data_IF_521496555786
#
_entry.id   IF_521496555786
#
_cell.length_a   1.000
_cell.length_b   1.000
_cell.length_c   1.000
_cell.angle_alpha   90.00
_cell.angle_beta   90.00
_cell.angle_gamma   90.00
#
_symmetry.space_group_name_H-M   'P 1'
#
loop_
_entity.id
_entity.type
_entity.pdbx_description
1 polymer ?
#
# COMPACT_ATOMS: atom_id res chain seq x y z
N UNK A 1 -15.30 48.49 10.41
CA UNK A 1 -16.39 47.24 9.97
C UNK A 1 -15.97 46.42 8.89
N UNK A 2 -15.53 45.38 9.22
CA UNK A 2 -14.66 45.02 7.65
C UNK A 2 -15.51 43.42 7.78
N UNK A 3 -16.70 43.36 6.77
CA UNK A 3 -17.09 42.05 6.41
C UNK A 3 -15.88 41.14 6.18
N UNK A 4 -16.03 40.24 6.70
CA UNK A 4 -15.36 38.92 6.28
C UNK A 4 -16.22 38.37 5.24
N UNK A 5 -15.92 37.84 3.72
CA UNK A 5 -16.67 37.07 3.17
C UNK A 5 -15.93 35.55 3.29
N UNK A 6 -16.99 34.77 3.84
CA UNK A 6 -16.40 33.64 3.97
C UNK A 6 -16.83 32.30 2.94
N UNK A 7 -16.16 32.30 2.00
CA UNK A 7 -15.94 31.23 0.91
C UNK A 7 -15.68 29.62 1.45
N UNK A 8 -17.40 29.89 1.78
CA UNK A 8 -17.61 28.27 2.22
C UNK A 8 -17.45 27.41 0.85
N UNK A 9 -16.10 26.48 0.53
CA UNK A 9 -16.36 25.45 -0.09
C UNK A 9 -16.99 24.42 -0.23
N UNK A 10 -18.11 24.63 -0.77
CA UNK A 10 -19.15 23.51 -0.69
C UNK A 10 -18.93 22.38 -1.28
N UNK A 11 -18.16 21.35 -0.61
CA UNK A 11 -17.71 19.97 -1.56
C UNK A 11 -19.08 19.10 -1.62
N UNK A 12 -18.77 19.59 -3.46
CA UNK A 12 -20.02 19.08 -4.05
C UNK A 12 -19.55 16.91 -4.32
N UNK A 13 -20.92 16.61 -4.49
CA UNK A 13 -20.54 14.61 -5.14
C UNK A 13 -20.71 14.87 -6.30
N UNK A 14 -19.73 14.06 -7.16
CA UNK A 14 -20.31 13.64 -8.66
C UNK A 14 -20.87 12.37 -8.75
N UNK A 15 -21.70 11.93 -9.72
CA UNK A 15 -22.26 10.88 -10.37
C UNK A 15 -21.22 10.42 -11.35
N UNK A 16 -20.79 9.35 -11.47
CA UNK A 16 -19.40 9.02 -12.48
C UNK A 16 -20.34 8.31 -13.39
N UNK A 17 -21.83 7.96 -13.30
CA UNK A 17 -22.62 7.01 -14.43
C UNK A 17 -22.83 8.84 -15.53
N UNK A 18 -23.52 9.98 -14.91
CA UNK A 18 -24.43 10.77 -15.33
C UNK A 18 -23.52 12.49 -15.22
N UNK A 19 -22.75 12.23 -14.87
CA UNK A 19 -21.95 13.99 -14.24
C UNK A 19 -22.50 14.51 -13.38
N UNK A 20 -23.78 14.35 -12.87
CA UNK A 20 -24.79 14.99 -12.17
C UNK A 20 -24.29 15.60 -10.72
N UNK A 21 -24.06 16.88 -10.36
CA UNK A 21 -23.33 16.90 -9.16
C UNK A 21 -24.41 17.15 -8.11
N UNK A 22 -24.12 16.63 -6.76
CA UNK A 22 -25.01 16.33 -5.92
C UNK A 22 -24.41 17.45 -4.38
N UNK A 23 -25.18 17.89 -3.44
CA UNK A 23 -25.11 18.86 -2.28
C UNK A 23 -24.65 17.89 -1.30
N UNK A 24 -25.17 16.44 -1.32
CA UNK A 24 -24.77 15.71 -0.12
C UNK A 24 -24.54 14.43 -0.57
N UNK A 25 -23.29 13.46 0.17
CA UNK A 25 -23.55 11.93 -0.08
C UNK A 25 -24.73 11.69 -0.36
N UNK A 26 -26.00 11.83 1.08
CA UNK A 26 -27.12 11.10 0.85
C UNK A 26 -27.74 11.33 -0.17
N UNK A 27 -28.03 12.94 -0.67
CA UNK A 27 -28.21 12.66 -2.33
C UNK A 27 -28.02 11.97 -3.48
N UNK A 28 -26.51 11.46 -3.52
CA UNK A 28 -26.20 11.37 -4.45
C UNK A 28 -26.54 9.60 -4.14
N UNK A 29 -26.59 9.07 -2.77
CA UNK A 29 -26.65 7.62 -2.68
C UNK A 29 -28.48 7.60 -3.09
N UNK A 30 -28.60 8.77 -2.41
CA UNK A 30 -30.22 8.01 -3.03
C UNK A 30 -30.75 8.01 -4.88
N UNK A 31 -30.32 8.70 -5.64
CA UNK A 31 -30.09 9.04 -7.00
C UNK A 31 -29.46 7.52 -7.48
N UNK A 32 -28.58 7.40 -7.00
CA UNK A 32 -28.09 5.47 -7.21
C UNK A 32 -29.24 4.41 -7.22
N UNK A 33 -29.81 4.60 -5.85
CA UNK A 33 -30.85 3.44 -5.67
C UNK A 33 -32.62 3.56 -6.30
N UNK A 34 -32.68 5.32 -7.04
CA UNK A 34 -33.90 5.33 -7.27
C UNK A 34 -33.69 5.42 -9.07
N UNK A 35 -32.05 5.37 -9.36
CA UNK A 35 -32.38 5.84 -11.12
C UNK A 35 -31.02 4.88 -11.55
N UNK A 36 -30.76 3.86 -10.20
CA UNK A 36 -29.27 3.58 -9.98
C UNK A 36 -29.30 2.17 -11.52
N UNK A 37 -30.25 1.79 -12.08
CA UNK A 37 -30.10 0.84 -13.11
C UNK A 37 -29.38 1.23 -14.87
N UNK A 38 -30.02 2.73 -14.73
CA UNK A 38 -29.32 3.08 -16.00
C UNK A 38 -27.87 3.97 -16.04
N UNK A 39 -27.39 4.28 -14.77
CA UNK A 39 -26.26 5.03 -14.23
C UNK A 39 -24.97 4.04 -13.61
N UNK A 40 -25.42 3.07 -13.65
CA UNK A 40 -24.39 1.87 -12.76
C UNK A 40 -24.17 0.79 -14.36
N UNK A 41 -24.74 0.98 -15.16
CA UNK A 41 -24.47 -0.07 -16.63
C UNK A 41 -23.23 0.64 -17.40
N UNK A 42 -22.99 2.02 -16.86
CA UNK A 42 -21.70 3.00 -17.83
C UNK A 42 -20.94 2.59 -17.22
N UNK A 43 -20.76 2.02 -16.14
CA UNK A 43 -19.41 2.22 -15.00
C UNK A 43 -18.91 0.81 -15.68
N UNK A 44 -17.23 0.37 -16.15
CA UNK A 44 -17.11 -0.44 -16.60
C UNK A 44 -16.92 -1.30 -15.11
N UNK A 45 -17.95 -2.20 -14.84
CA UNK A 45 -17.43 -3.38 -13.53
C UNK A 45 -15.99 -3.63 -13.84
N UNK A 46 -14.79 -3.14 -13.39
CA UNK A 46 -13.80 -3.36 -13.04
C UNK A 46 -13.64 -5.16 -12.02
N UNK A 47 -13.69 -5.68 -12.68
CA UNK A 47 -13.47 -7.13 -11.89
C UNK A 47 -12.87 -7.33 -11.29
N UNK A 48 -13.89 -7.09 -9.83
CA UNK A 48 -13.08 -7.14 -8.81
C UNK A 48 -12.37 -8.77 -8.39
N UNK A 49 -11.66 -9.03 -8.06
CA UNK A 49 -10.92 -10.68 -7.99
C UNK A 49 -12.55 -11.48 -6.77
N UNK A 50 -12.76 -12.60 -7.83
CA UNK A 50 -13.51 -12.75 -6.54
C UNK A 50 -12.90 -13.78 -5.83
N UNK A 51 -12.70 -13.71 -4.21
CA UNK A 51 -12.10 -14.69 -3.67
C UNK A 51 -12.00 -15.95 -3.82
N UNK A 52 -10.76 -16.67 -3.68
CA UNK A 52 -10.79 -17.88 -3.97
C UNK A 52 -11.75 -18.82 -3.19
N UNK A 53 -12.60 -18.87 -2.08
CA UNK A 53 -13.27 -19.19 -1.10
C UNK A 53 -15.02 -18.89 -1.93
N UNK A 54 -14.59 -18.22 -2.90
CA UNK A 54 -16.15 -18.27 -3.66
C UNK A 54 -15.93 -18.48 -4.99
N UNK A 55 -14.53 -19.49 -5.65
CA UNK A 55 -14.79 -19.66 -6.89
C UNK A 55 -14.79 -20.90 -7.16
N UNK A 56 -16.26 -21.19 -7.70
CA UNK A 56 -17.05 -22.24 -7.87
C UNK A 56 -15.65 -23.50 -8.35
N UNK A 57 -15.50 -24.64 -7.33
CA UNK A 57 -14.69 -25.31 -7.57
C UNK A 57 -13.09 -25.42 -6.67
N UNK A 58 -12.94 -24.68 -5.57
CA UNK A 58 -12.20 -24.81 -4.29
C UNK A 58 -13.13 -25.89 -3.75
N UNK A 59 -12.51 -27.13 -3.39
CA UNK A 59 -13.40 -28.21 -2.62
C UNK A 59 -13.09 -27.83 -0.98
N UNK A 60 -14.02 -26.95 -0.39
CA UNK A 60 -14.27 -26.69 0.80
C UNK A 60 -15.76 -26.83 0.93
N UNK A 61 -15.97 -28.01 0.74
CA UNK A 61 -17.74 -27.96 0.94
C UNK A 61 -17.68 -27.33 2.70
N UNK A 62 -18.59 -26.01 2.81
CA UNK A 62 -19.63 -25.78 3.80
C UNK A 62 -20.29 -24.48 4.01
N UNK A 63 -19.17 -23.62 3.22
CA UNK A 63 -19.39 -22.16 2.97
C UNK A 63 -19.84 -21.45 2.35
N UNK A 64 -22.06 -21.87 2.20
CA UNK A 64 -22.26 -20.73 1.60
C UNK A 64 -22.82 -19.35 1.88
N UNK A 65 -22.08 -18.67 1.21
CA UNK A 65 -22.06 -16.87 1.26
C UNK A 65 -22.79 -16.49 0.26
N UNK A 66 -23.78 -15.31 0.75
CA UNK A 66 -24.50 -14.86 -0.09
C UNK A 66 -23.91 -13.55 -0.01
N UNK A 67 -23.48 -12.13 -1.06
CA UNK A 67 -23.45 -10.58 -0.24
C UNK A 67 -25.05 -10.31 0.48
N UNK A 68 -24.48 -9.43 1.33
CA UNK A 68 -25.68 -8.70 1.92
C UNK A 68 -26.50 -7.45 1.23
N UNK A 69 -27.51 -7.80 1.26
CA UNK A 69 -28.48 -6.72 0.32
C UNK A 69 -28.44 -5.73 0.54
N UNK A 70 -27.95 -4.64 1.87
CA UNK A 70 -27.27 -3.29 1.49
C UNK A 70 -25.79 -3.03 1.34
N UNK A 71 -25.06 -4.02 0.63
CA UNK A 71 -23.83 -3.82 0.39
C UNK A 71 -23.41 -2.44 -0.05
N UNK A 72 -22.30 -1.95 0.57
CA UNK A 72 -22.60 -0.39 -0.12
C UNK A 72 -21.24 -0.26 -1.36
N UNK A 73 -21.67 1.00 -1.97
CA UNK A 73 -20.98 0.90 -3.25
C UNK A 73 -19.22 0.99 -2.87
N UNK A 74 -18.44 0.42 -3.30
CA UNK A 74 -17.16 0.78 -3.30
C UNK A 74 -16.80 2.11 -4.49
N UNK A 75 -16.38 3.30 -3.94
CA UNK A 75 -16.44 4.38 -4.14
C UNK A 75 -15.37 4.57 -5.14
N UNK A 76 -14.14 4.56 -4.60
CA UNK A 76 -12.85 4.35 -5.52
C UNK A 76 -11.83 3.44 -4.79
N UNK A 77 -10.73 2.72 -5.88
CA UNK A 77 -9.87 1.98 -5.24
C UNK A 77 -8.67 3.18 -5.15
N UNK A 78 -8.15 3.26 -4.06
CA UNK A 78 -7.29 4.08 -3.77
C UNK A 78 -5.57 3.67 -4.20
N UNK A 79 -4.83 4.44 -4.67
CA UNK A 79 -3.22 3.50 -5.09
C UNK A 79 -2.74 2.56 -4.09
N UNK A 80 -2.68 1.58 -4.18
CA UNK A 80 -1.94 0.64 -3.46
C UNK A 80 -0.57 0.93 -3.74
N UNK A 81 0.29 0.65 -2.47
CA UNK A 81 1.96 0.33 -2.57
C UNK A 81 2.35 -0.13 -3.77
N UNK A 82 2.10 -1.62 -4.14
CA UNK A 82 2.38 -2.07 -5.64
C UNK A 82 2.29 -0.63 -6.81
N UNK A 83 0.74 -0.43 -6.72
CA UNK A 83 0.36 0.87 -7.67
C UNK A 83 1.19 2.22 -7.45
N UNK A 84 1.69 2.39 -6.65
CA UNK A 84 2.69 3.71 -6.35
C UNK A 84 4.21 2.84 -6.99
N UNK A 85 4.82 1.86 -6.41
CA UNK A 85 6.10 1.19 -7.16
C UNK A 85 5.61 0.85 -8.71
N UNK A 86 4.52 0.38 -9.10
CA UNK A 86 4.33 0.58 -10.67
C UNK A 86 4.42 2.07 -11.26
N UNK A 87 3.92 3.25 -10.54
CA UNK A 87 3.69 4.34 -11.01
C UNK A 87 5.24 5.03 -10.59
N UNK A 88 6.11 4.63 -9.99
CA UNK A 88 7.78 5.41 -9.65
C UNK A 88 8.15 5.05 -11.07
N UNK A 89 9.11 6.15 -11.43
CA UNK A 89 10.38 6.41 -12.27
C UNK A 89 11.01 5.10 -12.90
N UNK A 90 10.96 3.83 -11.97
CA UNK A 90 11.68 2.78 -12.10
C UNK A 90 10.53 1.50 -12.98
N UNK A 91 9.68 2.24 -13.20
CA UNK A 91 9.01 1.13 -13.60
C UNK A 91 9.12 0.27 -14.94
N UNK A 92 9.79 0.92 -15.51
CA UNK A 92 10.39 0.63 -17.06
C UNK A 92 11.12 -0.61 -16.86
N UNK A 93 12.24 -0.43 -15.52
CA UNK A 93 13.20 -0.90 -15.14
C UNK A 93 13.07 -2.43 -14.58
N UNK A 94 11.91 -2.42 -14.07
CA UNK A 94 11.22 -3.33 -12.76
C UNK A 94 10.63 -4.92 -13.50
N UNK A 95 9.80 -3.94 -14.37
CA UNK A 95 9.24 -4.78 -15.36
C UNK A 95 9.75 -5.94 -15.87
N UNK A 96 11.55 -5.45 -16.36
CA UNK A 96 12.31 -6.60 -16.90
C UNK A 96 13.26 -7.23 -15.88
N UNK A 97 13.57 -6.52 -15.14
CA UNK A 97 14.61 -6.99 -13.83
C UNK A 97 13.99 -6.85 -12.73
N UNK A 98 13.75 -7.87 -11.54
CA UNK A 98 13.13 -8.69 -10.62
C UNK A 98 14.07 -7.31 -9.48
N UNK A 99 15.71 -8.15 -9.47
CA UNK A 99 16.38 -7.55 -8.20
C UNK A 99 17.28 -5.63 -8.74
N UNK A 100 16.44 -5.19 -9.97
CA UNK A 100 16.69 -3.92 -10.20
C UNK A 100 16.95 -3.34 -8.70
N UNK A 101 17.90 -2.61 -8.36
CA UNK A 101 19.11 -1.76 -8.79
C UNK A 101 20.42 -2.96 -9.32
N UNK A 102 20.28 -3.88 -8.77
CA UNK A 102 21.15 -4.97 -8.79
C UNK A 102 20.54 -5.79 -10.14
N UNK A 103 21.79 -6.92 -10.69
CA UNK A 103 22.27 -7.42 -11.74
C UNK A 103 21.15 -8.46 -11.75
N UNK A 104 21.47 -9.39 -10.20
CA UNK A 104 20.91 -10.36 -9.87
C UNK A 104 20.25 -10.81 -8.65
N UNK A 105 19.71 -12.00 -8.63
CA UNK A 105 19.57 -12.75 -7.30
C UNK A 105 20.58 -12.28 -6.04
N UNK A 106 22.03 -13.09 -6.66
CA UNK A 106 23.45 -13.03 -6.52
C UNK A 106 23.80 -12.24 -5.93
N UNK A 107 23.53 -10.85 -6.91
CA UNK A 107 23.89 -9.49 -5.86
C UNK A 107 23.45 -8.99 -5.13
N UNK A 108 21.99 -9.26 -5.18
CA UNK A 108 21.24 -8.48 -4.61
C UNK A 108 21.39 -9.33 -2.80
N UNK A 109 22.04 -10.47 -2.82
CA UNK A 109 22.37 -11.06 -1.91
C UNK A 109 23.28 -10.83 -0.99
N UNK A 110 24.70 -10.62 -1.75
CA UNK A 110 25.85 -9.91 -1.62
C UNK A 110 25.52 -8.37 -1.17
N UNK A 111 25.15 -7.83 -2.04
CA UNK A 111 24.75 -6.53 -1.19
C UNK A 111 23.98 -6.31 0.26
N UNK A 112 23.18 -7.39 0.24
CA UNK A 112 22.08 -7.63 1.82
C UNK A 112 23.06 -7.86 2.64
N UNK A 113 23.39 -9.15 2.40
CA UNK A 113 24.87 -9.26 3.51
C UNK A 113 25.78 -8.51 3.69
N UNK A 114 26.68 -7.53 3.37
CA UNK A 114 27.22 -6.20 2.90
C UNK A 114 26.35 -5.35 3.98
N UNK A 115 25.41 -5.09 3.51
CA UNK A 115 25.09 -3.81 4.80
C UNK A 115 25.14 -4.38 6.15
N UNK A 116 24.68 -5.70 6.14
CA UNK A 116 23.97 -6.04 7.54
C UNK A 116 25.31 -6.14 8.58
N UNK A 117 26.17 -7.21 7.75
CA UNK A 117 27.37 -7.56 8.61
C UNK A 117 28.49 -6.55 8.55
N UNK A 118 28.93 -5.55 7.40
CA UNK A 118 30.42 -4.26 7.66
C UNK A 118 29.79 -2.88 7.92
N UNK A 119 30.67 -2.38 8.41
CA UNK A 119 30.41 -1.23 8.18
C UNK A 119 30.82 -1.09 7.02
N UNK A 120 30.70 0.96 7.22
CA UNK A 120 30.92 1.65 5.30
C UNK A 120 32.36 1.93 5.19
N UNK A 121 33.54 1.61 5.74
CA UNK A 121 34.49 1.62 5.47
C UNK A 121 35.25 0.21 5.24
N UNK A 122 34.32 -0.69 5.87
CA UNK A 122 34.91 -2.15 5.55
C UNK A 122 34.47 -2.72 4.09
N UNK A 123 32.90 -2.14 4.25
CA UNK A 123 32.37 -2.08 2.37
C UNK A 123 33.17 -1.37 1.15
N UNK A 124 34.12 -0.46 1.53
CA UNK A 124 34.57 0.20 0.22
C UNK A 124 35.95 -0.18 0.74
N UNK A 125 36.49 -1.00 1.86
CA UNK A 125 37.92 -1.45 1.08
C UNK A 125 37.42 -3.51 0.71
N UNK A 126 36.14 -3.72 0.68
CA UNK A 126 35.80 -5.44 0.44
C UNK A 126 35.61 -4.61 -1.39
N UNK A 127 34.81 -3.57 -1.64
CA UNK A 127 34.56 -2.71 -3.15
C UNK A 127 36.91 -2.83 -3.86
N UNK A 128 37.25 -2.52 -3.55
CA UNK A 128 38.92 -2.24 -3.33
C UNK A 128 39.66 -3.49 -3.67
N UNK A 129 38.91 -4.36 -3.59
CA UNK A 129 40.07 -6.05 -3.29
C UNK A 129 40.25 -6.02 -5.10
N UNK A 130 41.45 -6.71 -4.50
CA UNK A 130 42.34 -7.12 -6.35
C UNK A 130 41.33 -7.79 -7.17
N UNK A 131 41.07 -8.74 -6.13
CA UNK A 131 39.88 -9.57 -7.04
C UNK A 131 38.80 -9.36 -7.81
N UNK A 132 38.06 -7.77 -7.93
CA UNK A 132 37.73 -7.71 -9.10
C UNK A 132 38.60 -6.88 -9.89
N UNK A 133 39.73 -6.87 -10.01
CA UNK A 133 40.87 -6.35 -10.98
C UNK A 133 40.25 -7.54 -12.10
N UNK A 134 39.72 -8.55 -11.95
CA UNK A 134 40.00 -9.67 -12.83
C UNK A 134 38.69 -10.09 -12.88
N UNK A 135 37.94 -10.07 -12.37
CA UNK A 135 36.21 -10.35 -12.22
C UNK A 135 35.54 -9.01 -12.25
N UNK A 136 34.08 -9.69 -12.21
CA UNK A 136 33.03 -8.78 -12.90
C UNK A 136 32.71 -7.84 -11.21
N UNK A 137 32.75 -6.30 -11.41
CA UNK A 137 32.39 -5.90 -9.97
C UNK A 137 30.95 -5.81 -10.20
N UNK A 138 30.39 -5.98 -8.82
CA UNK A 138 29.15 -5.55 -8.26
C UNK A 138 28.62 -4.27 -9.30
N UNK A 139 27.60 -3.80 -9.16
CA UNK A 139 26.83 -2.67 -9.65
C UNK A 139 26.91 -1.50 -8.79
N UNK A 140 27.12 -1.37 -7.98
CA UNK A 140 27.40 -0.37 -6.73
C UNK A 140 28.98 -0.31 -6.56
N UNK A 141 29.34 0.59 -6.97
CA UNK A 141 30.64 1.19 -7.35
C UNK A 141 31.15 1.92 -5.48
N UNK A 142 30.20 2.34 -4.41
CA UNK A 142 30.56 2.55 -3.28
C UNK A 142 29.52 1.84 -1.93
N UNK A 143 30.00 2.31 -0.78
CA UNK A 143 29.31 1.90 -0.05
C UNK A 143 28.04 2.54 0.45
N UNK A 144 28.41 4.38 0.24
CA UNK A 144 27.02 4.91 0.11
C UNK A 144 25.99 4.81 -1.19
N UNK A 145 26.76 4.43 -2.16
CA UNK A 145 25.77 3.87 -3.49
C UNK A 145 24.81 2.82 -3.21
N UNK A 146 25.65 1.82 -2.45
CA UNK A 146 24.45 0.59 -2.11
C UNK A 146 23.08 0.85 -0.48
N UNK A 147 24.11 1.76 0.16
CA UNK A 147 23.55 2.36 1.42
C UNK A 147 22.08 3.11 0.71
N UNK A 148 22.71 3.34 -0.33
CA UNK A 148 21.39 4.96 -0.74
C UNK A 148 20.55 3.86 -1.60
N UNK A 149 20.90 2.86 -2.40
CA UNK A 149 19.73 2.44 -2.72
C UNK A 149 18.90 0.98 -1.36
N UNK A 150 19.39 0.94 -0.85
CA UNK A 150 19.19 0.03 0.35
C UNK A 150 17.72 1.13 1.40
N UNK A 151 18.61 2.78 1.18
CA UNK A 151 17.17 3.43 1.68
C UNK A 151 15.99 3.98 1.13
N UNK A 152 16.49 3.86 -0.45
CA UNK A 152 15.30 4.09 -1.62
C UNK A 152 14.20 3.15 -1.60
N UNK A 153 14.83 1.57 -1.05
CA UNK A 153 13.85 0.81 -0.80
C UNK A 153 12.60 0.97 -0.22
N UNK A 154 11.49 0.97 -0.61
CA UNK A 154 10.43 1.74 0.06
C UNK A 154 9.87 0.88 1.51
N UNK A 155 10.01 1.77 2.94
CA UNK A 155 9.70 1.24 4.35
C UNK A 155 8.54 1.28 4.51
N UNK A 156 8.28 -0.36 5.23
CA UNK A 156 6.93 -0.38 5.75
C UNK A 156 6.79 0.91 6.92
N UNK A 157 5.92 0.66 7.47
CA UNK A 157 5.70 1.12 8.41
C UNK A 157 6.03 1.33 10.01
N UNK A 158 6.86 2.81 10.02
CA UNK A 158 7.87 2.31 10.92
C UNK A 158 7.30 2.78 12.32
N UNK A 159 8.08 1.78 13.64
CA UNK A 159 8.06 1.22 14.89
C UNK A 159 8.50 3.09 15.16
N UNK A 160 7.49 3.40 16.10
CA UNK A 160 7.66 4.84 17.31
C UNK A 160 7.46 4.07 18.47
N UNK A 161 8.23 4.90 19.37
CA UNK A 161 7.87 4.54 21.05
C UNK A 161 7.30 6.44 21.15
N UNK A 162 6.39 6.13 22.05
CA UNK A 162 5.77 7.06 23.23
C UNK A 162 5.62 6.87 24.56
N UNK A 163 6.31 8.09 25.18
CA UNK A 163 6.11 7.71 26.53
C UNK A 163 4.77 8.10 27.12
N UNK A 164 3.66 7.17 27.54
CA UNK A 164 3.01 7.73 28.37
C UNK A 164 2.81 8.23 29.76
N UNK A 165 2.27 9.10 29.97
CA UNK A 165 2.03 9.58 31.44
C UNK A 165 0.80 9.54 32.05
N UNK A 166 -0.02 8.91 33.29
CA UNK A 166 -1.43 9.09 33.69
C UNK A 166 -0.96 9.97 34.70
N UNK A 167 -1.70 10.51 34.66
CA UNK A 167 -2.45 12.09 35.44
C UNK A 167 -2.75 11.33 36.62
N UNK A 168 -2.03 12.04 37.90
CA UNK A 168 -2.83 11.15 39.49
C UNK A 168 -1.59 9.92 39.26
N UNK A 169 -0.99 8.99 38.94
CA UNK A 169 0.10 8.01 38.85
C UNK A 169 1.30 8.55 38.96
N UNK A 170 2.64 8.74 39.78
CA UNK A 170 3.74 8.50 39.53
C UNK A 170 4.19 6.91 39.08
N UNK A 171 4.24 6.93 37.91
CA UNK A 171 5.22 5.39 37.53
C UNK A 171 6.96 5.71 38.38
N UNK A 172 7.34 4.67 38.83
CA UNK A 172 8.94 4.93 39.31
C UNK A 172 9.93 4.12 37.57
N UNK A 173 9.01 4.20 36.66
CA UNK A 173 10.01 4.09 35.41
C UNK A 173 9.06 4.55 34.24
N UNK A 174 9.07 5.12 33.41
CA UNK A 174 8.57 6.18 32.63
C UNK A 174 7.97 4.71 31.98
N UNK A 175 6.58 4.60 31.39
CA UNK A 175 5.84 3.76 30.55
C UNK A 175 6.25 3.91 29.49
N UNK A 176 6.64 2.84 28.64
CA UNK A 176 6.70 3.17 27.00
C UNK A 176 5.90 2.57 25.81
N UNK A 177 4.88 3.11 25.22
CA UNK A 177 4.17 2.24 24.32
C UNK A 177 4.50 2.48 22.65
N UNK A 178 5.32 1.13 22.50
CA UNK A 178 5.67 0.94 21.09
C UNK A 178 4.54 0.80 20.17
N UNK A 179 4.47 1.73 18.80
CA UNK A 179 3.23 1.26 18.04
C UNK A 179 3.49 2.02 16.79
N UNK A 180 2.89 1.55 15.84
CA UNK A 180 2.90 1.77 14.21
C UNK A 180 2.03 2.58 14.23
N UNK A 181 1.48 3.41 13.05
CA UNK A 181 0.25 4.57 12.52
C UNK A 181 -0.37 3.12 11.92
N UNK A 182 -1.55 2.82 12.73
CA UNK A 182 -2.67 1.58 12.22
C UNK A 182 -2.79 2.07 10.95
N UNK A 183 -3.45 3.25 10.16
CA UNK A 183 -3.35 3.62 8.71
C UNK A 183 -2.66 3.30 7.66
N UNK A 184 -1.33 3.24 8.44
CA UNK A 184 -0.56 3.37 7.41
C UNK A 184 0.02 1.54 7.42
N UNK A 185 -0.07 0.90 8.58
CA UNK A 185 -0.21 -0.63 8.76
C UNK A 185 -1.17 -1.41 7.53
N UNK A 186 -2.34 -0.53 7.59
CA UNK A 186 -3.59 -1.20 6.62
C UNK A 186 -3.08 -1.22 5.54
N UNK A 187 -2.83 0.61 5.24
CA UNK A 187 -2.19 0.36 3.50
C UNK A 187 -1.12 -0.71 3.40
N UNK A 188 -0.22 -0.68 4.10
CA UNK A 188 1.01 -1.79 4.01
C UNK A 188 0.59 -2.91 3.48
N UNK A 189 -0.39 -3.62 4.55
CA UNK A 189 -1.21 -4.74 4.45
C UNK A 189 -1.93 -4.84 3.07
N UNK A 190 -2.47 -3.99 2.79
CA UNK A 190 -3.50 -4.21 2.02
C UNK A 190 -2.92 -3.94 0.00
N UNK A 191 -1.70 -3.62 0.26
CA UNK A 191 -0.80 -3.56 -0.99
C UNK A 191 0.18 -4.64 -1.28
N UNK A 192 0.28 -5.98 -0.43
CA UNK A 192 0.74 -6.69 -0.77
C UNK A 192 -0.11 -7.66 -1.67
N UNK A 193 0.79 -7.52 -2.90
CA UNK A 193 0.06 -8.44 -4.42
C UNK A 193 -0.49 -10.30 -4.01
N UNK A 194 0.26 -10.17 -3.33
CA UNK A 194 -0.21 -11.80 -2.48
C UNK A 194 -1.46 -11.81 -2.08
N UNK A 195 -1.60 -10.91 -1.66
CA UNK A 195 -3.59 -11.12 -0.72
C UNK A 195 -4.52 -10.39 -2.03
N UNK A 196 -4.04 -9.52 -3.09
CA UNK A 196 -4.49 -8.86 -4.23
C UNK A 196 -6.05 -9.98 -4.53
N UNK A 197 -5.75 -11.33 -4.80
CA UNK A 197 -7.18 -11.82 -5.43
C UNK A 197 -7.87 -12.39 -4.52
N UNK A 198 -7.19 -12.22 -2.89
CA UNK A 198 -7.77 -12.59 -1.82
C UNK A 198 -8.67 -11.66 -0.58
N UNK A 199 -8.86 -10.46 -1.41
CA UNK A 199 -8.95 -9.05 -1.00
C UNK A 199 -10.96 -9.26 -0.80
N UNK A 200 -11.63 -9.65 -0.15
CA UNK A 200 -13.05 -8.78 -0.20
C UNK A 200 -13.39 -7.68 0.59
N UNK A 201 -14.45 -7.10 0.26
CA UNK A 201 -14.74 -5.42 0.97
C UNK A 201 -16.42 -5.45 1.10
N UNK A 202 -16.60 -6.50 0.48
CA UNK A 202 -17.92 -6.59 0.35
C UNK A 202 -18.62 -7.11 2.12
N UNK A 203 -19.40 -6.81 2.41
CA UNK A 203 -19.91 -7.61 3.95
C UNK A 203 -20.45 -8.74 2.96
N UNK A 204 -20.57 -10.10 3.81
CA UNK A 204 -21.58 -11.19 3.35
C UNK A 204 -21.97 -11.88 4.17
N UNK A 205 -23.12 -12.66 4.04
CA UNK A 205 -23.61 -13.22 5.06
C UNK A 205 -23.29 -15.00 4.92
N UNK A 206 -22.67 -15.34 6.01
CA UNK A 206 -22.40 -16.54 6.36
C UNK A 206 -23.37 -17.39 6.77
N UNK A 207 -23.73 -18.54 6.50
CA UNK A 207 -24.49 -19.52 7.59
C UNK A 207 -24.18 -20.87 7.65
#
# INVERSE_FOLDING_TARGET
MASMSDDGNSITFDCPGCQAIFPSPAALLNHLKTEGGTCTDAIPVQHIPVPPAFQRGFEENDIMGHYYPTSRYIYNRGDTFLDRMKASEHERRHQNQLYYPFADEGEWELAKFLALNFTQSQMNQFLKLKWFETRVKPSFKSADQLLGWMASLPHGPQWRRTTVEFKGYKSIHPIQLIWQDALKVVKDLFSNPIFANFMTYDPHMVF
#
